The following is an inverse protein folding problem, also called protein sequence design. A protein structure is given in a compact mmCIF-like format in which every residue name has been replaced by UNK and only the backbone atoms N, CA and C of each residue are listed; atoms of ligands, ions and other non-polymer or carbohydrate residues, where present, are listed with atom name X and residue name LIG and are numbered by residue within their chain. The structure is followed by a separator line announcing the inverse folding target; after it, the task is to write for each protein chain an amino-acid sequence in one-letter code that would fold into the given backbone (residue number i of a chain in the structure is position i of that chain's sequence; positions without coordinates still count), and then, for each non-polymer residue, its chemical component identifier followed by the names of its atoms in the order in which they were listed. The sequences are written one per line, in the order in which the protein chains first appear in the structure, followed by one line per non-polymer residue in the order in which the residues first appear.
data_IF_632807786850
#
_entry.id   IF_632807786850
#
_cell.length_a   1.000
_cell.length_b   1.000
_cell.length_c   1.000
_cell.angle_alpha   90.00
_cell.angle_beta   90.00
_cell.angle_gamma   90.00
#
_symmetry.space_group_name_H-M   'P 1'
#
loop_
_entity.id
_entity.type
_entity.pdbx_description
1 polymer ?
#
# COMPACT_ATOMS: atom_id res chain seq x y z
N UNK A 1 76.82 -46.63 39.76
CA UNK A 1 77.09 -47.73 40.17
C UNK A 1 75.09 -48.72 39.35
N UNK A 2 75.58 -49.50 38.26
CA UNK A 2 74.78 -50.69 38.29
C UNK A 2 73.21 -50.23 37.98
N UNK A 3 72.91 -50.33 36.60
CA UNK A 3 72.96 -51.53 35.24
C UNK A 3 71.78 -52.11 35.02
N UNK A 4 71.67 -52.21 33.39
CA UNK A 4 71.48 -53.64 32.65
C UNK A 4 69.68 -53.48 32.70
N UNK A 5 69.01 -53.81 31.74
CA UNK A 5 69.54 -54.49 30.35
C UNK A 5 68.31 -54.64 29.55
N UNK A 6 67.28 -54.14 28.38
CA UNK A 6 67.36 -55.31 27.54
C UNK A 6 66.14 -55.60 27.57
N UNK A 7 65.36 -55.62 26.61
CA UNK A 7 64.96 -56.83 25.52
C UNK A 7 63.87 -55.88 24.90
N UNK A 8 64.09 -56.59 23.34
CA UNK A 8 63.50 -56.27 22.17
C UNK A 8 61.80 -57.38 22.20
N UNK A 9 60.97 -56.77 21.93
CA UNK A 9 59.79 -57.86 21.27
C UNK A 9 59.18 -56.68 20.19
N UNK A 10 59.55 -57.76 19.02
CA UNK A 10 59.03 -57.14 17.17
C UNK A 10 57.64 -58.10 17.55
N UNK A 11 56.02 -57.39 17.35
CA UNK A 11 54.90 -58.26 16.47
C UNK A 11 54.40 -57.01 15.63
N UNK A 12 54.22 -57.71 14.53
CA UNK A 12 53.68 -57.07 13.54
C UNK A 12 51.93 -57.51 12.91
N UNK A 13 51.39 -56.81 12.62
CA UNK A 13 49.80 -56.84 12.82
C UNK A 13 49.13 -55.35 12.54
N UNK A 14 48.78 -56.00 11.64
CA UNK A 14 47.69 -55.07 10.68
C UNK A 14 46.84 -53.83 10.29
N UNK A 15 47.20 -53.43 9.21
CA UNK A 15 46.42 -52.68 8.39
C UNK A 15 44.64 -52.49 8.61
N UNK A 16 43.97 -51.72 9.48
CA UNK A 16 42.77 -51.48 8.96
C UNK A 16 42.49 -50.01 8.66
N UNK A 17 42.07 -49.55 7.20
CA UNK A 17 41.88 -48.66 6.29
C UNK A 17 40.04 -48.43 6.59
N UNK A 18 40.04 -47.56 7.87
CA UNK A 18 39.04 -46.77 8.03
C UNK A 18 38.68 -45.67 7.68
N UNK A 19 37.38 -45.63 6.75
CA UNK A 19 37.41 -44.88 5.24
C UNK A 19 36.30 -43.57 6.78
N UNK A 20 37.03 -42.27 6.91
CA UNK A 20 36.13 -41.51 7.76
C UNK A 20 35.65 -40.58 6.36
N UNK A 21 34.05 -40.79 7.21
CA UNK A 21 33.41 -39.99 5.76
C UNK A 21 33.47 -38.58 6.46
N UNK A 22 33.85 -38.02 6.05
CA UNK A 22 34.02 -36.03 6.62
C UNK A 22 32.59 -35.53 5.80
N UNK A 23 32.02 -35.45 7.12
CA UNK A 23 30.44 -34.47 6.52
C UNK A 23 31.32 -32.95 6.45
N UNK A 24 31.81 -32.42 5.59
CA UNK A 24 31.74 -31.18 4.99
C UNK A 24 30.41 -30.45 6.18
N UNK A 25 30.41 -30.42 6.86
CA UNK A 25 29.28 -29.07 7.09
C UNK A 25 29.83 -27.79 7.02
N UNK A 26 29.59 -27.71 5.76
CA UNK A 26 29.86 -25.87 4.72
C UNK A 26 28.85 -24.99 6.07
N UNK A 27 29.41 -24.32 7.10
CA UNK A 27 28.75 -23.18 7.61
C UNK A 27 27.37 -22.30 6.85
N UNK A 28 26.11 -22.86 6.52
CA UNK A 28 24.80 -22.33 5.98
C UNK A 28 25.00 -20.68 6.77
N UNK A 29 25.56 -19.84 5.74
CA UNK A 29 25.70 -18.50 6.43
C UNK A 29 24.67 -17.96 5.35
N UNK A 30 23.19 -18.14 6.50
CA UNK A 30 22.25 -17.25 6.51
C UNK A 30 22.75 -15.50 6.44
N UNK A 31 22.52 -14.67 5.61
CA UNK A 31 22.73 -13.47 6.23
C UNK A 31 22.39 -13.34 7.32
N UNK A 32 22.75 -11.89 8.07
CA UNK A 32 21.90 -12.02 9.05
C UNK A 32 20.81 -10.72 8.82
N UNK A 33 19.95 -11.26 8.90
CA UNK A 33 18.78 -10.13 8.99
C UNK A 33 18.91 -9.03 9.20
N UNK A 34 19.38 -7.97 8.98
CA UNK A 34 19.71 -6.49 9.34
C UNK A 34 18.03 -6.30 9.75
N UNK A 35 17.76 -6.18 11.34
CA UNK A 35 17.02 -5.37 11.52
C UNK A 35 16.87 -3.90 11.36
N UNK A 36 16.32 -3.03 10.40
CA UNK A 36 16.80 -1.69 10.50
C UNK A 36 15.55 -0.92 11.84
N UNK A 37 16.16 -0.63 12.20
CA UNK A 37 15.47 0.42 12.97
C UNK A 37 15.33 1.61 12.63
N UNK A 38 14.08 2.60 13.10
CA UNK A 38 14.58 4.10 12.50
C UNK A 38 12.68 4.26 13.30
N UNK A 39 12.33 5.39 12.18
CA UNK A 39 11.42 6.35 12.36
C UNK A 39 10.92 6.96 11.06
N UNK A 40 9.69 6.79 10.37
CA UNK A 40 9.33 7.26 9.35
C UNK A 40 8.27 7.58 9.33
N UNK A 41 7.83 9.01 8.73
CA UNK A 41 6.76 9.31 8.31
C UNK A 41 6.44 9.40 6.83
N UNK A 42 4.89 8.78 6.55
CA UNK A 42 4.63 8.65 5.55
C UNK A 42 3.37 9.37 5.05
N UNK A 43 3.68 10.10 4.45
CA UNK A 43 2.02 10.95 3.94
C UNK A 43 1.30 10.04 2.90
N UNK A 44 0.23 9.74 2.43
CA UNK A 44 -0.05 8.27 1.76
C UNK A 44 -1.80 9.13 1.85
N UNK A 45 -2.19 8.60 0.37
CA UNK A 45 -3.48 8.84 0.12
C UNK A 45 -4.61 8.76 0.87
N UNK A 46 -5.84 9.45 1.41
CA UNK A 46 -7.00 8.71 2.35
C UNK A 46 -7.55 6.94 1.86
N UNK A 47 -7.36 6.88 0.81
CA UNK A 47 -8.09 5.31 0.30
C UNK A 47 -6.79 4.43 0.70
N UNK A 48 -5.27 4.57 1.09
CA UNK A 48 -4.78 3.67 1.34
C UNK A 48 -4.93 3.74 3.28
N UNK A 49 -5.76 4.28 3.83
CA UNK A 49 -6.13 4.26 5.66
C UNK A 49 -6.27 2.62 6.25
N UNK A 50 -6.86 2.35 5.62
CA UNK A 50 -6.85 1.08 5.90
C UNK A 50 -6.00 -0.47 5.87
N UNK A 51 -5.25 -0.28 4.29
CA UNK A 51 -4.12 -1.09 4.31
C UNK A 51 -2.94 -0.51 5.03
N UNK A 52 -2.67 0.61 5.27
CA UNK A 52 -1.06 1.11 5.81
C UNK A 52 -1.51 1.04 7.63
N UNK A 53 -2.60 1.12 7.97
CA UNK A 53 -3.11 0.86 8.95
C UNK A 53 -2.79 -0.54 9.63
N UNK A 54 -3.38 -1.71 9.14
CA UNK A 54 -2.72 -2.88 9.01
C UNK A 54 -1.56 -3.35 8.76
N UNK A 55 -0.55 -2.90 7.90
CA UNK A 55 0.65 -2.77 7.32
C UNK A 55 1.32 -2.76 8.61
N UNK A 56 1.17 -0.90 8.91
CA UNK A 56 1.74 -0.95 10.50
C UNK A 56 1.73 -2.21 11.38
N UNK A 57 0.70 -2.81 11.83
CA UNK A 57 0.24 -3.90 12.73
C UNK A 57 1.15 -5.14 12.30
N UNK A 58 1.53 -5.30 11.17
CA UNK A 58 2.28 -6.46 10.90
C UNK A 58 3.55 -6.06 11.10
N UNK A 59 4.15 -4.84 11.09
CA UNK A 59 5.23 -4.35 10.93
C UNK A 59 5.74 -3.92 12.25
N UNK A 60 5.36 -4.09 13.12
CA UNK A 60 5.17 -3.93 14.61
C UNK A 60 5.45 -5.51 15.33
N UNK A 61 4.67 -6.34 14.59
CA UNK A 61 5.01 -7.69 14.92
C UNK A 61 6.58 -8.64 14.05
N UNK A 62 6.44 -8.09 12.88
CA UNK A 62 7.89 -8.66 12.17
C UNK A 62 8.82 -7.97 12.41
N UNK A 63 9.31 -7.07 12.86
CA UNK A 63 10.65 -6.26 12.92
C UNK A 63 10.21 -5.08 13.62
N UNK A 64 10.55 -5.06 15.34
CA UNK A 64 10.13 -4.10 15.85
C UNK A 64 10.90 -2.71 15.82
N UNK A 65 12.19 -2.58 15.26
CA UNK A 65 12.67 -1.73 14.93
C UNK A 65 12.03 -0.43 14.08
N UNK A 66 11.44 -0.61 13.38
CA UNK A 66 10.53 0.56 12.85
C UNK A 66 9.42 1.13 13.10
N UNK A 67 9.77 2.11 13.74
CA UNK A 67 8.51 3.10 13.75
C UNK A 67 7.43 4.33 12.76
N UNK A 68 6.36 3.85 12.51
CA UNK A 68 5.72 4.36 11.33
C UNK A 68 4.76 5.70 12.07
N UNK A 69 4.98 6.55 10.84
CA UNK A 69 3.68 7.76 11.30
C UNK A 69 3.12 7.89 10.12
N UNK A 70 1.64 8.09 10.39
CA UNK A 70 0.79 8.13 8.76
C UNK A 70 0.43 9.41 9.11
N UNK A 71 0.26 10.31 7.56
CA UNK A 71 -0.69 11.59 7.56
C UNK A 71 -1.52 11.04 6.31
N UNK A 72 -2.85 10.72 6.65
CA UNK A 72 -4.07 10.41 5.35
C UNK A 72 -4.49 11.81 5.12
N UNK A 73 -4.55 12.34 3.58
CA UNK A 73 -5.38 12.75 3.10
C UNK A 73 -5.78 12.98 1.23
N UNK A 74 -6.45 13.65 1.09
CA UNK A 74 -6.48 13.86 -0.86
C UNK A 74 -5.06 13.81 -1.48
N UNK A 75 -4.04 13.43 -2.18
CA UNK A 75 -3.20 13.41 -3.08
C UNK A 75 -2.40 14.90 -3.27
N UNK A 76 -3.06 15.50 -3.86
CA UNK A 76 -3.28 17.14 -3.88
C UNK A 76 -2.86 17.76 -2.45
N UNK A 77 -3.48 17.68 -1.73
CA UNK A 77 -3.22 18.54 -0.21
C UNK A 77 -1.64 17.58 0.10
N UNK A 78 -1.97 16.24 0.12
CA UNK A 78 -0.49 15.98 0.35
C UNK A 78 0.97 16.23 -0.25
N UNK A 79 1.06 15.95 -1.77
CA UNK A 79 1.89 16.87 -3.08
C UNK A 79 1.88 18.13 -2.50
N UNK A 80 1.35 19.58 -2.10
CA UNK A 80 1.07 20.48 -1.68
C UNK A 80 1.98 20.78 0.03
N UNK A 81 1.51 19.43 0.73
CA UNK A 81 2.66 19.68 1.64
C UNK A 81 3.89 19.60 1.61
N UNK A 82 4.36 18.61 0.94
CA UNK A 82 5.96 18.35 0.12
C UNK A 82 6.56 19.14 -0.42
N UNK A 83 5.75 19.61 -1.18
CA UNK A 83 6.18 21.05 -2.03
C UNK A 83 6.59 21.95 -0.58
N UNK A 84 5.68 22.33 0.09
CA UNK A 84 6.00 23.38 1.23
C UNK A 84 6.90 23.30 2.40
N UNK A 85 7.13 22.37 2.06
CA UNK A 85 8.72 21.06 2.73
C UNK A 85 8.45 21.02 4.11
N UNK A 86 6.52 20.17 3.99
CA UNK A 86 6.30 19.16 5.08
C UNK A 86 7.44 18.13 5.96
N UNK A 87 7.67 18.04 6.85
CA UNK A 87 8.57 16.75 6.83
C UNK A 87 7.95 15.42 6.52
N UNK A 88 8.90 15.27 5.75
CA UNK A 88 7.98 13.31 5.18
C UNK A 88 8.87 12.79 5.12
N UNK A 89 8.70 11.44 5.30
CA UNK A 89 9.61 10.32 4.40
C UNK A 89 9.32 9.59 3.25
N UNK A 90 8.46 9.38 2.84
CA UNK A 90 7.67 8.14 1.79
C UNK A 90 6.49 9.38 1.63
N UNK A 91 6.22 9.29 0.33
CA UNK A 91 5.07 9.71 -0.05
C UNK A 91 4.03 8.28 -1.32
N UNK A 92 3.15 7.96 -0.68
CA UNK A 92 2.54 7.74 -1.78
C UNK A 92 0.79 8.17 -2.05
N UNK A 93 1.01 8.35 -3.50
CA UNK A 93 -0.54 9.50 -3.70
C UNK A 93 -1.39 8.01 -4.62
N UNK A 94 -3.08 8.31 -4.98
CA UNK A 94 -3.78 7.31 -6.02
C UNK A 94 -3.86 7.96 -7.25
N UNK A 95 -2.89 8.50 -7.43
CA UNK A 95 -2.79 8.89 -8.86
C UNK A 95 -1.30 9.36 -9.25
N UNK A 96 -0.98 9.26 -10.79
CA UNK A 96 0.36 9.30 -11.02
C UNK A 96 0.51 10.74 -11.58
N UNK A 97 -0.71 11.89 -11.85
CA UNK A 97 -0.40 12.56 -11.88
C UNK A 97 -0.20 13.92 -10.68
N UNK A 98 -0.82 13.40 -9.71
CA UNK A 98 0.04 14.15 -8.13
C UNK A 98 1.46 14.15 -8.13
N UNK A 99 2.04 12.42 -8.35
CA UNK A 99 2.97 11.94 -8.50
C UNK A 99 3.61 12.89 -9.33
N UNK A 100 3.51 13.06 -9.96
CA UNK A 100 4.31 13.90 -11.32
C UNK A 100 4.78 15.07 -11.19
N UNK A 101 3.82 15.68 -10.35
CA UNK A 101 4.30 17.30 -9.51
C UNK A 101 5.84 17.02 -9.08
N UNK A 102 5.68 16.25 -8.16
CA UNK A 102 6.95 16.04 -7.61
C UNK A 102 8.26 15.90 -8.09
N UNK A 103 7.99 14.80 -8.70
CA UNK A 103 8.41 14.46 -9.34
C UNK A 103 9.30 15.46 -10.68
N UNK A 104 8.64 16.23 -11.23
CA UNK A 104 8.70 17.42 -12.36
C UNK A 104 9.84 18.49 -11.40
N UNK A 105 9.22 19.08 -9.99
CA UNK A 105 10.12 19.70 -9.21
C UNK A 105 11.31 19.03 -8.38
N UNK A 106 11.60 17.62 -8.81
CA UNK A 106 12.32 17.06 -8.39
C UNK A 106 12.77 16.99 -6.65
N UNK A 107 11.68 17.20 -5.90
CA UNK A 107 11.66 16.76 -4.53
C UNK A 107 11.62 15.52 -3.87
N UNK A 108 11.39 14.19 -5.05
CA UNK A 108 11.32 12.74 -4.85
C UNK A 108 12.87 11.98 -5.51
N UNK A 109 12.77 10.75 -5.14
CA UNK A 109 13.50 9.91 -6.35
C UNK A 109 11.87 9.13 -6.91
N UNK A 110 12.64 8.45 -8.16
CA UNK A 110 12.25 7.28 -8.99
C UNK A 110 11.02 7.08 -8.16
N UNK A 111 9.63 7.02 -7.96
CA UNK A 111 8.51 6.64 -8.02
C UNK A 111 8.45 5.19 -8.37
N UNK A 112 7.98 4.39 -7.83
CA UNK A 112 6.99 3.08 -8.49
C UNK A 112 5.49 2.57 -8.21
N UNK A 113 5.03 2.42 -9.00
CA UNK A 113 3.19 2.20 -9.09
C UNK A 113 3.47 0.58 -8.09
N UNK A 114 2.57 0.53 -6.97
CA UNK A 114 2.91 -0.44 -6.09
C UNK A 114 0.96 -1.55 -6.13
N UNK A 115 0.09 -0.79 -6.04
CA UNK A 115 -0.79 -1.13 -6.31
C UNK A 115 -1.71 -0.25 -7.09
N UNK A 116 -2.75 -1.23 -7.81
CA UNK A 116 -3.86 0.06 -8.71
C UNK A 116 -5.14 -0.50 -7.98
N UNK A 117 -6.61 -0.08 -8.29
CA UNK A 117 -8.07 0.21 -7.73
C UNK A 117 -8.72 0.79 -9.04
N UNK A 118 -10.15 -0.14 -8.58
CA UNK A 118 -10.96 0.32 -9.68
C UNK A 118 -12.00 1.25 -9.06
N UNK A 119 -12.90 1.71 -10.04
CA UNK A 119 -14.14 2.34 -9.09
C UNK A 119 -15.25 1.46 -8.93
N UNK A 120 -15.99 2.09 -8.23
CA UNK A 120 -17.23 1.71 -7.75
C UNK A 120 -18.29 2.24 -7.22
N UNK A 121 -19.54 2.29 -7.63
CA UNK A 121 -20.69 3.15 -6.95
C UNK A 121 -20.99 2.84 -5.61
N UNK A 122 -20.66 3.79 -4.38
CA UNK A 122 -21.25 3.38 -3.50
C UNK A 122 -22.52 3.79 -2.99
N UNK A 123 -23.45 2.99 -2.36
CA UNK A 123 -24.93 3.12 -2.29
C UNK A 123 -24.89 3.22 -0.73
N UNK A 124 -26.35 3.81 -0.19
CA UNK A 124 -26.44 3.43 1.15
C UNK A 124 -27.16 1.63 1.26
N UNK A 125 -27.00 1.19 2.60
CA UNK A 125 -27.32 -0.34 2.84
C UNK A 125 -28.63 -0.98 2.02
N UNK A 126 -28.56 -1.79 1.47
CA UNK A 126 -29.92 -2.17 0.38
C UNK A 126 -30.03 -1.25 -0.67
N UNK A 127 -29.75 -0.71 -0.62
CA UNK A 127 -29.05 0.34 -2.24
C UNK A 127 -31.00 0.82 -2.25
N UNK A 128 -31.67 1.41 -1.34
CA UNK A 128 -32.69 2.37 -1.44
C UNK A 128 -33.33 2.89 -2.82
N UNK A 129 -32.69 3.75 -3.27
CA UNK A 129 -32.51 4.36 -4.50
C UNK A 129 -32.50 3.67 -5.98
N UNK A 130 -31.94 2.34 -5.38
CA UNK A 130 -32.49 1.14 -7.20
C UNK A 130 -31.33 1.46 -7.86
N UNK A 131 -29.99 2.01 -7.47
CA UNK A 131 -28.96 2.12 -8.26
C UNK A 131 -28.41 1.23 -9.00
N UNK A 132 -28.19 1.07 -10.24
CA UNK A 132 -28.13 -0.03 -11.35
C UNK A 132 -26.49 0.07 -11.71
N UNK A 133 -26.11 1.54 -12.09
CA UNK A 133 -24.67 1.67 -13.07
C UNK A 133 -24.80 3.12 -12.79
N UNK A 134 -23.65 3.76 -14.07
CA UNK A 134 -23.45 5.28 -14.19
C UNK A 134 -24.52 5.65 -14.19
N UNK A 135 -25.39 5.42 -15.50
CA UNK A 135 -26.80 6.17 -15.90
C UNK A 135 -27.78 6.44 -15.10
N UNK A 136 -27.91 6.07 -14.01
CA UNK A 136 -28.35 6.65 -12.89
C UNK A 136 -28.47 7.36 -11.87
N UNK A 137 -26.96 8.00 -12.06
CA UNK A 137 -26.22 9.45 -11.12
C UNK A 137 -26.77 10.20 -11.96
N UNK A 138 -27.55 10.57 -13.11
CA UNK A 138 -28.15 11.40 -13.42
C UNK A 138 -29.70 12.04 -13.18
N UNK A 139 -29.73 11.24 -12.41
CA UNK A 139 -30.99 11.54 -11.28
C UNK A 139 -31.37 12.69 -10.35
N UNK A 140 -31.88 13.28 -10.93
CA UNK A 140 -32.64 14.50 -10.53
C UNK A 140 -33.01 13.98 -8.79
N UNK A 141 -33.49 13.41 -8.52
CA UNK A 141 -33.90 12.74 -7.17
C UNK A 141 -32.99 12.06 -5.98
N UNK A 142 -32.12 12.13 -6.60
CA UNK A 142 -30.30 11.29 -5.73
C UNK A 142 -29.57 12.96 -5.25
N UNK A 143 -29.40 12.58 -3.84
CA UNK A 143 -28.12 13.53 -3.20
C UNK A 143 -27.01 12.67 -3.54
N UNK A 144 -26.47 13.00 -4.66
CA UNK A 144 -25.04 12.19 -5.44
C UNK A 144 -24.30 13.42 -4.59
N UNK A 145 -22.90 12.45 -4.15
CA UNK A 145 -22.07 13.64 -4.03
C UNK A 145 -20.43 12.81 -4.43
N UNK A 146 -19.51 13.80 -4.62
CA UNK A 146 -18.72 13.40 -5.36
C UNK A 146 -17.09 13.61 -4.96
N UNK A 147 -15.76 13.45 -4.76
CA UNK A 147 -14.80 14.05 -4.72
C UNK A 147 -15.06 15.45 -5.73
N UNK A 148 -13.64 16.27 -5.09
CA UNK A 148 -13.69 17.33 -6.13
C UNK A 148 -12.85 16.77 -7.28
N UNK A 149 -12.54 17.87 -8.59
CA UNK A 149 -11.88 17.06 -9.68
C UNK A 149 -10.20 17.07 -9.12
N UNK A 150 -9.95 18.00 -8.53
CA UNK A 150 -8.90 18.24 -7.81
C UNK A 150 -7.99 17.19 -6.49
N UNK A 151 -8.81 16.31 -6.35
CA UNK A 151 -8.39 14.75 -5.87
C UNK A 151 -8.73 13.95 -6.85
N UNK A 152 -8.21 12.30 -6.74
CA UNK A 152 -7.87 11.60 -7.46
C UNK A 152 -9.43 10.83 -8.05
N UNK A 153 -10.13 10.68 -6.98
CA UNK A 153 -11.11 9.95 -6.86
C UNK A 153 -12.27 11.11 -7.54
N UNK A 154 -12.14 12.52 -7.41
CA UNK A 154 -13.07 12.98 -8.30
C UNK A 154 -12.45 13.35 -9.86
N UNK A 155 -11.40 13.10 -9.95
CA UNK A 155 -11.07 12.70 -11.32
C UNK A 155 -11.40 11.55 -12.48
N UNK A 156 -10.78 10.89 -11.38
CA UNK A 156 -11.61 9.47 -12.04
C UNK A 156 -13.16 9.79 -12.16
N UNK A 157 -13.94 9.83 -11.18
CA UNK A 157 -15.05 9.81 -11.11
C UNK A 157 -15.38 10.65 -12.37
N UNK A 158 -15.27 11.46 -12.68
CA UNK A 158 -15.33 12.51 -14.01
C UNK A 158 -14.64 11.92 -15.16
N UNK A 159 -13.78 10.98 -15.68
CA UNK A 159 -13.31 10.37 -16.27
C UNK A 159 -15.05 9.18 -16.91
N UNK A 160 -14.82 8.64 -15.59
CA UNK A 160 -15.82 7.04 -16.24
C UNK A 160 -17.64 7.94 -16.40
N UNK A 161 -17.25 9.00 -15.80
CA UNK A 161 -18.96 9.68 -15.97
C UNK A 161 -19.00 10.12 -17.50
N UNK A 162 -17.68 11.31 -18.31
CA UNK A 162 -17.93 11.79 -19.48
C UNK A 162 -17.82 10.23 -20.37
N UNK A 163 -16.73 9.67 -20.08
CA UNK A 163 -16.62 8.23 -21.49
C UNK A 163 -17.89 7.62 -21.17
N UNK A 164 -19.26 7.49 -20.11
CA UNK A 164 -20.49 6.89 -20.12
C UNK A 164 -21.19 8.11 -20.47
N UNK A 165 -20.83 9.40 -20.93
CA UNK A 165 -22.41 10.23 -21.56
C UNK A 165 -23.20 10.42 -20.83
N UNK A 166 -22.51 10.92 -19.11
CA UNK A 166 -23.73 10.95 -18.01
C UNK A 166 -23.23 12.56 -17.47
N UNK A 167 -24.45 13.21 -17.39
CA UNK A 167 -24.46 14.58 -16.96
C UNK A 167 -24.53 14.36 -15.29
N UNK A 168 -23.78 15.09 -14.41
CA UNK A 168 -24.44 15.11 -12.83
C UNK A 168 -24.12 16.17 -12.28
N UNK A 169 -25.13 16.20 -11.33
CA UNK A 169 -24.99 17.82 -10.38
C UNK A 169 -25.06 17.20 -9.28
N UNK A 170 -23.76 17.20 -8.92
CA UNK A 170 -23.92 16.10 -7.04
C UNK A 170 -24.06 17.86 -6.66
N UNK A 171 -24.75 17.33 -5.08
CA UNK A 171 -25.15 17.99 -4.38
C UNK A 171 -23.59 18.80 -3.35
N UNK A 172 -22.38 17.98 -3.33
CA UNK A 172 -21.26 18.21 -2.65
C UNK A 172 -20.35 17.59 -3.35
N UNK A 173 -19.14 18.12 -2.93
CA UNK A 173 -17.54 17.48 -3.63
C UNK A 173 -16.79 17.30 -2.60
N UNK A 174 -15.90 16.50 -2.20
CA UNK A 174 -15.23 16.42 -1.38
C UNK A 174 -13.90 16.46 -1.30
N UNK A 175 -13.36 16.90 -0.15
CA UNK A 175 -11.53 16.66 -0.47
C UNK A 175 -10.65 15.66 -0.38
N UNK A 176 -11.10 14.76 -0.29
CA UNK A 176 -10.88 13.10 -0.36
C UNK A 176 -11.88 11.96 -0.35
N UNK A 177 -11.63 10.83 -0.46
CA UNK A 177 -12.23 10.02 -0.71
C UNK A 177 -13.15 9.40 0.46
N UNK A 178 -12.47 9.66 1.41
CA UNK A 178 -13.11 9.21 3.00
C UNK A 178 -14.42 10.32 3.41
N UNK A 179 -13.71 11.08 3.11
CA UNK A 179 -15.38 12.48 3.16
C UNK A 179 -16.47 11.92 2.07
N UNK A 180 -16.83 11.59 1.49
CA UNK A 180 -17.25 10.68 0.13
C UNK A 180 -18.10 9.87 0.64
N UNK A 181 -17.17 8.65 1.45
CA UNK A 181 -17.50 7.17 1.85
C UNK A 181 -18.35 7.94 3.29
N UNK A 182 -18.08 8.56 4.38
CA UNK A 182 -18.89 9.36 5.34
C UNK A 182 -19.82 9.77 4.92
N UNK A 183 -20.02 10.55 4.00
CA UNK A 183 -21.52 11.11 3.64
C UNK A 183 -22.48 10.58 3.46
N UNK A 184 -22.06 8.88 2.65
CA UNK A 184 -23.35 8.06 2.48
C UNK A 184 -22.85 6.95 3.34
N UNK A 185 -22.56 6.74 4.33
CA UNK A 185 -22.28 5.72 5.64
C UNK A 185 -22.91 6.04 6.81
N UNK A 186 -23.28 7.63 6.61
CA UNK A 186 -24.19 8.42 7.53
C UNK A 186 -25.31 8.81 7.04
N UNK A 187 -25.76 8.58 6.06
CA UNK A 187 -26.83 8.94 5.62
C UNK A 187 -27.52 10.39 4.77
N UNK A 188 -26.47 10.96 4.98
CA UNK A 188 -26.13 12.40 4.57
C UNK A 188 -26.61 12.55 2.73
N UNK A 189 -26.08 11.59 2.32
CA UNK A 189 -25.90 11.24 0.64
C UNK A 189 -26.13 9.74 0.23
N UNK A 190 -27.36 9.69 -0.99
CA UNK A 190 -27.35 8.71 -0.98
C UNK A 190 -26.68 7.56 -2.15
N UNK A 191 -25.88 8.54 -2.34
CA UNK A 191 -24.80 7.51 -3.49
C UNK A 191 -23.41 8.74 -3.53
N UNK A 192 -22.21 7.81 -3.76
CA UNK A 192 -20.85 8.55 -4.47
C UNK A 192 -20.09 7.54 -5.18
N UNK A 193 -19.59 8.33 -6.42
CA UNK A 193 -18.58 6.56 -6.79
C UNK A 193 -17.12 7.07 -5.57
N UNK A 194 -16.55 6.10 -5.61
CA UNK A 194 -15.21 5.48 -4.80
C UNK A 194 -14.20 4.79 -5.27
N UNK A 195 -13.32 4.26 -4.33
CA UNK A 195 -12.81 2.82 -4.84
C UNK A 195 -13.40 1.56 -4.70
N UNK A 196 -13.20 0.64 -5.24
CA UNK A 196 -13.50 -0.46 -4.66
C UNK A 196 -12.96 -1.38 -3.35
N UNK A 197 -12.23 -0.83 -2.81
CA UNK A 197 -11.31 -0.40 -1.53
C UNK A 197 -12.12 -0.23 -0.46
N UNK A 198 -12.44 0.80 -0.73
CA UNK A 198 -13.47 1.63 0.05
C UNK A 198 -14.82 0.98 0.16
N UNK A 199 -15.56 0.97 -0.39
CA UNK A 199 -16.59 -0.08 -0.25
C UNK A 199 -16.66 -1.46 0.55
N UNK A 200 -15.09 -2.04 0.70
CA UNK A 200 -14.71 -3.34 1.25
C UNK A 200 -14.47 -2.37 2.65
N UNK A 201 -13.94 -1.38 2.80
CA UNK A 201 -13.63 -0.67 4.24
C UNK A 201 -15.13 -0.36 4.48
N UNK A 202 -16.12 0.17 4.22
CA UNK A 202 -17.15 0.44 4.29
C UNK A 202 -18.22 -0.29 4.91
N UNK A 203 -17.82 -1.52 4.58
CA UNK A 203 -18.90 -2.46 5.18
C UNK A 203 -20.16 -3.09 4.92
N UNK A 204 -20.79 -3.09 6.19
CA UNK A 204 -22.29 -3.16 6.18
C UNK A 204 -23.21 -2.03 6.62
N UNK A 205 -21.94 -0.62 6.09
CA UNK A 205 -22.77 0.28 6.54
C UNK A 205 -22.45 1.27 4.95
N UNK A 206 -22.09 0.58 3.81
CA UNK A 206 -22.60 1.09 2.58
C UNK A 206 -22.72 -0.24 1.62
N UNK A 207 -23.30 -0.42 0.54
CA UNK A 207 -22.85 -1.53 -0.48
C UNK A 207 -22.52 -1.14 -1.93
N UNK A 208 -22.03 -1.42 -2.70
CA UNK A 208 -21.51 -1.21 -3.91
C UNK A 208 -22.19 -1.65 -5.35
N UNK A 209 -22.03 -0.83 -6.09
CA UNK A 209 -22.77 -1.12 -7.47
C UNK A 209 -21.66 -1.42 -8.13
N UNK A 210 -21.22 -2.69 -8.60
CA UNK A 210 -19.78 -2.22 -9.53
C UNK A 210 -19.95 -1.44 -11.00
N UNK A 211 -18.95 -0.73 -11.24
CA UNK A 211 -18.91 0.08 -12.81
C UNK A 211 -18.15 -1.01 -13.55
N UNK A 212 -18.80 -1.54 -14.52
CA UNK A 212 -18.59 -2.58 -15.63
C UNK A 212 -17.04 -2.03 -16.18
N UNK A 213 -15.91 -3.51 -16.58
CA UNK A 213 -14.32 -2.90 -16.48
C UNK A 213 -14.46 -1.99 -17.88
N UNK A 214 -15.42 -2.11 -18.58
CA UNK A 214 -15.08 -1.49 -20.41
C UNK A 214 -15.70 0.07 -20.12
N UNK A 215 -16.13 0.92 -18.50
CA UNK A 215 -16.47 2.05 -18.28
C UNK A 215 -15.66 2.55 -17.46
N UNK A 216 -14.82 1.47 -16.48
CA UNK A 216 -14.10 2.17 -15.30
C UNK A 216 -12.78 2.60 -15.78
N UNK A 217 -12.07 2.79 -14.93
CA UNK A 217 -10.90 3.55 -15.07
C UNK A 217 -9.77 2.75 -13.69
N UNK A 218 -8.86 2.37 -14.24
CA UNK A 218 -7.60 1.97 -13.19
C UNK A 218 -6.65 3.07 -12.59
N UNK A 219 -7.05 3.23 -11.54
CA UNK A 219 -6.30 3.97 -10.44
C UNK A 219 -5.18 3.63 -10.38
N UNK A 220 -3.70 4.12 -10.32
CA UNK A 220 -2.31 3.50 -10.31
C UNK A 220 -2.30 4.26 -9.17
N UNK A 221 -1.05 3.56 -8.01
CA UNK A 221 -0.69 3.70 -7.09
C UNK A 221 0.89 3.79 -6.46
N UNK A 222 1.68 5.22 -7.24
CA UNK A 222 2.80 5.37 -6.83
C UNK A 222 3.04 5.45 -5.39
N UNK A 223 4.70 4.81 -5.05
CA UNK A 223 5.11 5.25 -3.73
C UNK A 223 6.37 5.66 -4.03
N UNK A 224 6.91 7.03 -3.40
CA UNK A 224 8.53 6.97 -3.61
C UNK A 224 8.89 7.64 -2.17
N UNK A 225 10.46 7.63 -2.06
CA UNK A 225 11.20 8.94 -1.33
C UNK A 225 10.69 9.94 -0.94
N UNK A 226 10.54 10.88 -0.20
CA UNK A 226 10.73 12.12 -0.35
C UNK A 226 12.57 12.48 -0.11
N UNK A 227 13.34 13.25 -1.26
CA UNK A 227 14.61 13.06 -0.95
C UNK A 227 15.15 14.08 0.30
N UNK A 228 14.13 14.84 1.04
CA UNK A 228 14.72 15.53 1.99
C UNK A 228 14.40 14.52 3.24
N UNK A 229 14.10 13.41 2.94
CA UNK A 229 13.82 12.58 4.24
C UNK A 229 15.12 12.32 5.24
N UNK A 230 14.55 12.28 6.82
CA UNK A 230 15.63 12.57 7.99
C UNK A 230 16.37 10.87 8.26
N UNK A 231 15.98 9.98 7.65
CA UNK A 231 16.42 8.27 7.89
C UNK A 231 15.74 7.88 6.39
N UNK A 232 17.05 8.15 5.28
CA UNK A 232 16.95 7.06 4.20
C UNK A 232 16.75 5.69 4.23
N UNK A 233 17.30 4.78 5.27
CA UNK A 233 17.62 3.73 5.54
C UNK A 233 16.40 3.35 6.16
N UNK A 234 15.28 3.76 7.14
CA UNK A 234 14.23 3.80 7.21
C UNK A 234 13.11 3.84 6.17
N UNK A 235 12.94 4.90 5.38
CA UNK A 235 12.37 4.95 4.37
C UNK A 235 12.35 4.40 3.01
N UNK A 236 13.86 3.33 2.83
CA UNK A 236 13.73 2.41 1.75
C UNK A 236 13.45 1.21 3.26
N UNK A 237 13.46 0.70 4.36
CA UNK A 237 12.47 -0.58 4.18
C UNK A 237 11.14 -0.61 4.79
N UNK A 238 10.70 0.75 4.57
CA UNK A 238 9.45 1.24 4.70
C UNK A 238 8.87 0.76 3.28
N UNK A 239 9.31 1.37 2.00
CA UNK A 239 8.97 0.81 0.93
C UNK A 239 8.66 -0.31 0.59
N UNK A 240 10.56 -1.03 0.71
CA UNK A 240 10.39 -2.74 0.22
C UNK A 240 9.37 -3.24 1.23
N UNK A 241 9.04 -3.23 2.73
CA UNK A 241 8.12 -3.59 3.22
C UNK A 241 6.91 -3.53 2.52
N UNK A 242 6.04 -2.48 1.61
CA UNK A 242 5.13 -2.34 0.97
C UNK A 242 5.13 -3.21 -0.23
N UNK A 243 6.42 -3.00 -1.11
CA UNK A 243 6.41 -3.75 -2.40
C UNK A 243 6.69 -4.94 -2.14
N UNK A 244 7.29 -6.11 -1.00
CA UNK A 244 8.32 -7.05 -1.07
C UNK A 244 7.89 -7.35 -0.23
N UNK A 245 7.52 -7.13 0.72
CA UNK A 245 6.94 -7.76 2.68
C UNK A 245 6.10 -7.99 2.70
N UNK A 246 5.15 -7.80 3.85
CA UNK A 246 3.77 -7.60 3.85
C UNK A 246 2.99 -7.53 3.74
N UNK A 247 3.19 -5.77 2.56
CA UNK A 247 2.54 -4.95 1.82
C UNK A 247 1.78 -5.73 0.79
N UNK A 248 1.79 -6.65 0.12
CA UNK A 248 1.57 -7.21 -0.69
C UNK A 248 -0.22 -7.67 -0.55
N UNK A 249 0.10 -8.53 0.29
CA UNK A 249 -0.94 -9.73 1.10
C UNK A 249 -1.87 -8.64 1.73
N UNK A 250 -1.73 -7.38 2.86
CA UNK A 250 -2.40 -6.76 3.31
C UNK A 250 -2.99 -5.74 1.86
N UNK A 251 -2.59 -5.46 0.30
CA UNK A 251 -3.18 -4.79 -0.36
C UNK A 251 -4.12 -5.67 -0.73
N UNK A 252 -4.24 -6.88 -1.00
CA UNK A 252 -4.50 -8.01 -1.76
C UNK A 252 -6.17 -8.22 -0.67
N UNK A 253 -5.82 -8.30 0.71
CA UNK A 253 -6.77 -8.79 1.83
C UNK A 253 -7.53 -7.34 1.46
N UNK A 254 -7.63 -6.31 1.37
CA UNK A 254 -8.05 -5.05 1.16
C UNK A 254 -8.50 -4.47 -0.08
N UNK A 255 -8.77 -5.38 -1.45
CA UNK A 255 -9.17 -5.87 -2.49
C UNK A 255 -8.62 -4.62 -3.45
N UNK A 256 -7.00 -4.34 -3.54
CA UNK A 256 -6.08 -3.61 -3.86
C UNK A 256 -5.75 -4.68 -5.09
N UNK A 257 -5.85 -4.30 -6.51
CA UNK A 257 -4.79 -5.06 -7.67
C UNK A 257 -3.46 -4.36 -7.56
N UNK A 258 -2.46 -5.74 -7.55
CA UNK A 258 -0.80 -4.98 -7.58
C UNK A 258 -0.32 -4.87 -8.49
N UNK A 259 0.46 -4.07 -8.78
CA UNK A 259 1.46 -3.69 -9.99
C UNK A 259 2.17 -5.07 -9.98
N UNK A 260 2.03 -5.71 -10.93
CA UNK A 260 3.04 -6.66 -11.54
C UNK A 260 4.77 -6.01 -11.92
#
# INVERSE_FOLDING_TARGET
MRGRRSLLALSLGLLLAGSACGSDDAPSSTPPSTTVTGSVTVLAAASLTESFTDLQGRLKTSGPGLSVTYSFAGSGALVTQVEQGAPADVIATADTASMGRLTETGLVEAPVVFARNRLEILVEPGNPKGIRGLADLSRTDLKLVLGDETVPVGEYAAQVLEAAGVVVDPVSKETDVKSAVAKVTSGEADVTIVYATDVIAAGGRGEGVPIPDAQNVLAEYPIVIVKATHDHAAAVAFVEAVLHGSGPDVLRARGFLLAS
#
